data_IF_864392799993
#
_entry.id   IF_864392799993
#
_cell.length_a   1.000
_cell.length_b   1.000
_cell.length_c   1.000
_cell.angle_alpha   90.00
_cell.angle_beta   90.00
_cell.angle_gamma   90.00
#
_symmetry.space_group_name_H-M   'P 1'
#
loop_
_entity.id
_entity.type
_entity.pdbx_description
1 polymer ?
#
# COMPACT_ATOMS: atom_id res chain seq x y z
N UNK A 1 9.55 -2.58 28.67
CA UNK A 1 8.36 -2.65 28.74
C UNK A 1 7.52 -2.01 27.83
N UNK A 2 6.28 -3.17 27.98
CA UNK A 2 5.90 -3.01 26.29
C UNK A 2 4.85 -2.67 26.60
N UNK A 3 3.66 -1.94 25.90
CA UNK A 3 2.72 -1.01 26.39
C UNK A 3 1.46 -1.80 26.21
N UNK A 4 1.30 -2.76 25.69
CA UNK A 4 0.03 -3.82 26.15
C UNK A 4 -0.16 -3.70 27.49
N UNK A 5 1.12 -4.31 28.72
CA UNK A 5 0.56 -4.44 29.97
C UNK A 5 -0.27 -3.71 30.46
N UNK A 6 0.06 -2.29 29.65
CA UNK A 6 -0.90 -1.35 30.72
C UNK A 6 -2.36 -0.91 30.29
N UNK A 7 -3.11 -1.60 29.30
CA UNK A 7 -4.00 -1.24 28.72
C UNK A 7 -5.08 -2.58 28.77
N UNK A 8 -4.63 -3.19 30.12
CA UNK A 8 -5.25 -4.70 30.33
C UNK A 8 -5.56 -4.66 31.71
N UNK A 9 -5.77 -3.78 32.63
CA UNK A 9 -6.08 -4.11 34.13
C UNK A 9 -7.48 -3.95 33.96
N UNK A 10 -7.78 -5.28 34.65
CA UNK A 10 -9.31 -6.16 34.96
C UNK A 10 -10.34 -5.20 35.88
N UNK A 11 -9.99 -3.85 36.23
CA UNK A 11 -10.66 -3.24 37.25
C UNK A 11 -11.93 -2.32 36.35
N UNK A 12 -12.91 -2.36 36.89
CA UNK A 12 -13.92 -1.84 36.29
C UNK A 12 -13.62 -0.16 36.82
N UNK A 13 -12.56 0.57 36.05
CA UNK A 13 -12.00 2.25 36.02
C UNK A 13 -11.42 2.08 34.45
N UNK A 14 -12.74 3.27 33.98
CA UNK A 14 -11.76 3.06 32.57
C UNK A 14 -10.38 3.10 32.07
N UNK A 15 -10.04 2.65 31.49
CA UNK A 15 -9.10 2.61 30.98
C UNK A 15 -8.53 3.31 30.30
N UNK A 16 -7.05 4.34 30.33
CA UNK A 16 -6.90 5.19 29.69
C UNK A 16 -6.92 5.39 28.43
N UNK A 17 -7.99 6.23 28.06
CA UNK A 17 -7.95 6.56 26.71
C UNK A 17 -7.33 6.88 25.75
N UNK A 18 -6.87 6.89 24.39
CA UNK A 18 -5.79 7.40 23.64
C UNK A 18 -5.67 8.73 23.67
N UNK A 19 -6.77 9.88 24.13
CA UNK A 19 -6.63 11.24 24.50
C UNK A 19 -5.87 11.28 25.34
N UNK A 20 -5.41 10.62 26.56
CA UNK A 20 -5.16 11.06 27.78
C UNK A 20 -3.34 10.24 27.23
N UNK A 21 -3.07 9.12 26.79
CA UNK A 21 -2.15 9.09 26.43
C UNK A 21 -1.34 9.90 25.71
N UNK A 22 -1.99 10.45 24.57
CA UNK A 22 -1.20 11.48 23.96
C UNK A 22 -0.80 12.71 24.25
N UNK A 23 -2.33 12.86 25.52
CA UNK A 23 -1.60 14.32 26.96
C UNK A 23 -0.31 13.76 27.22
N UNK A 24 -0.13 13.08 27.92
CA UNK A 24 0.89 12.39 28.29
C UNK A 24 2.47 12.40 27.63
N UNK A 25 1.86 11.99 26.43
CA UNK A 25 3.36 11.71 25.31
C UNK A 25 3.49 13.24 25.05
N UNK A 26 2.85 14.46 24.94
CA UNK A 26 3.60 15.73 24.71
C UNK A 26 4.03 16.28 25.75
N UNK A 27 3.32 16.10 26.88
CA UNK A 27 4.15 16.26 28.40
C UNK A 27 5.52 15.84 28.64
N UNK A 28 5.62 14.63 28.43
CA UNK A 28 7.10 13.79 28.35
C UNK A 28 7.92 14.07 27.47
N UNK A 29 7.66 15.31 26.35
CA UNK A 29 8.33 15.81 25.06
C UNK A 29 8.55 15.12 24.24
N UNK A 30 7.36 14.31 23.88
CA UNK A 30 7.42 13.36 22.61
C UNK A 30 6.32 14.17 21.05
N UNK A 31 6.96 14.17 20.27
CA UNK A 31 6.29 14.28 19.16
C UNK A 31 6.38 13.63 18.29
N UNK A 32 4.71 14.09 17.48
CA UNK A 32 3.99 13.04 16.61
C UNK A 32 4.58 13.89 15.35
N UNK A 33 5.47 12.87 14.17
CA UNK A 33 5.43 13.38 13.22
C UNK A 33 5.34 12.35 11.89
N UNK A 34 5.80 12.69 10.38
CA UNK A 34 5.81 12.32 9.60
C UNK A 34 6.93 11.54 9.50
N UNK A 35 7.43 10.09 9.26
CA UNK A 35 8.49 9.07 9.04
C UNK A 35 8.50 9.45 7.59
N UNK A 36 9.53 10.32 7.28
CA UNK A 36 10.18 10.79 5.25
C UNK A 36 10.38 9.34 5.33
N UNK A 37 10.23 8.70 4.12
CA UNK A 37 10.41 7.92 3.08
C UNK A 37 11.18 8.45 2.12
N UNK A 38 12.12 7.46 1.86
CA UNK A 38 12.95 8.81 0.87
C UNK A 38 13.22 7.90 -0.57
N UNK A 39 11.72 7.40 -0.75
CA UNK A 39 11.97 6.74 -2.53
C UNK A 39 10.65 7.17 -2.64
N UNK A 40 10.62 7.91 -3.83
CA UNK A 40 9.56 7.71 -4.75
C UNK A 40 9.36 7.18 -5.51
N UNK A 41 8.45 6.45 -5.98
CA UNK A 41 7.87 6.17 -7.08
C UNK A 41 7.98 6.26 -8.37
N UNK A 42 9.27 6.53 -9.37
CA UNK A 42 9.43 6.94 -10.61
C UNK A 42 8.37 7.26 -11.61
N UNK A 43 6.92 6.59 -11.15
CA UNK A 43 5.66 6.52 -11.57
C UNK A 43 5.66 7.77 -12.31
N UNK A 44 6.06 9.01 -11.66
CA UNK A 44 5.61 10.74 -12.31
C UNK A 44 6.86 11.31 -12.92
N UNK A 45 7.95 10.53 -13.32
CA UNK A 45 9.00 10.83 -13.86
C UNK A 45 8.22 11.07 -15.51
N UNK A 46 8.58 12.25 -16.12
CA UNK A 46 8.72 12.78 -17.35
C UNK A 46 8.53 11.50 -18.51
N UNK A 47 9.90 11.16 -18.45
CA UNK A 47 10.02 9.72 -19.60
C UNK A 47 8.96 8.84 -19.37
N UNK A 48 8.77 8.08 -17.95
CA UNK A 48 7.59 7.29 -17.71
C UNK A 48 5.98 7.57 -17.99
N UNK A 49 5.63 9.01 -18.03
CA UNK A 49 4.59 9.36 -18.10
C UNK A 49 4.29 9.31 -19.53
N UNK A 50 5.33 9.95 -20.62
CA UNK A 50 5.74 10.12 -21.74
C UNK A 50 5.24 8.84 -22.40
N UNK A 51 5.95 7.68 -22.19
CA UNK A 51 5.65 6.54 -22.86
C UNK A 51 4.33 5.76 -22.69
N UNK A 52 3.78 5.56 -21.29
CA UNK A 52 2.57 5.42 -20.51
C UNK A 52 1.67 6.10 -21.32
N UNK A 53 1.64 7.11 -21.88
CA UNK A 53 0.47 8.38 -22.66
C UNK A 53 0.34 8.11 -23.95
N UNK A 54 1.52 8.02 -24.82
CA UNK A 54 2.01 7.91 -25.83
C UNK A 54 2.29 6.81 -26.31
N UNK A 55 2.65 5.59 -25.43
CA UNK A 55 2.88 4.14 -26.35
C UNK A 55 1.88 3.28 -25.40
N UNK A 56 2.11 2.94 -24.54
CA UNK A 56 1.58 1.70 -23.47
C UNK A 56 -0.09 1.97 -23.88
N UNK A 57 -0.55 2.73 -23.38
CA UNK A 57 -2.12 3.47 -23.25
C UNK A 57 -2.64 3.30 -24.91
N UNK A 58 -2.18 4.07 -25.59
CA UNK A 58 -2.41 3.67 -26.84
C UNK A 58 -2.79 2.02 -27.81
N UNK A 59 -1.25 1.28 -27.54
CA UNK A 59 -1.02 0.06 -27.60
C UNK A 59 -2.41 -1.17 -27.01
N UNK A 60 -2.45 -0.52 -25.55
CA UNK A 60 -3.15 -1.40 -25.29
C UNK A 60 -4.66 -1.17 -25.09
N UNK A 61 -5.26 0.11 -25.05
CA UNK A 61 -6.71 0.14 -26.06
C UNK A 61 -6.70 -1.15 -27.49
N UNK A 62 -6.05 -0.52 -27.98
CA UNK A 62 -5.92 -2.17 -29.12
C UNK A 62 -5.87 -2.98 -29.47
N UNK A 63 -5.31 -3.57 -28.15
CA UNK A 63 -5.57 -5.08 -27.42
C UNK A 63 -6.83 -5.25 -27.12
N UNK A 64 -7.60 -4.34 -25.62
CA UNK A 64 -8.56 -4.41 -25.69
C UNK A 64 -9.94 -4.54 -26.31
N UNK A 65 -9.76 -4.03 -27.64
CA UNK A 65 -10.95 -4.38 -28.65
C UNK A 65 -10.77 -5.69 -28.96
N UNK A 66 -9.89 -6.51 -28.78
CA UNK A 66 -9.81 -8.13 -28.85
C UNK A 66 -9.79 -9.08 -27.86
N UNK A 67 -9.99 -8.09 -26.95
CA UNK A 67 -10.34 -8.91 -25.59
C UNK A 67 -11.49 -9.58 -25.07
N UNK A 68 -11.35 -10.69 -24.81
CA UNK A 68 -12.65 -11.50 -24.46
C UNK A 68 -13.57 -11.13 -23.04
N UNK A 69 -14.27 -10.52 -23.29
CA UNK A 69 -14.75 -10.12 -21.49
C UNK A 69 -16.20 -10.71 -21.10
N UNK A 70 -15.83 -11.09 -19.55
CA UNK A 70 -17.21 -12.25 -18.96
C UNK A 70 -17.34 -11.27 -18.37
N UNK A 71 -18.97 -11.72 -17.66
CA UNK A 71 -19.69 -11.44 -16.81
C UNK A 71 -19.37 -12.07 -15.88
N UNK A 72 -19.68 -11.65 -13.94
CA UNK A 72 -19.69 -12.78 -12.79
C UNK A 72 -20.14 -14.06 -13.04
N UNK A 73 -21.69 -14.00 -13.71
CA UNK A 73 -21.77 -15.82 -14.49
C UNK A 73 -21.08 -16.26 -15.43
N UNK A 74 -20.16 -15.75 -15.70
CA UNK A 74 -19.14 -16.46 -16.86
C UNK A 74 -19.69 -16.96 -18.13
N UNK A 75 -20.63 -15.70 -18.71
CA UNK A 75 -21.56 -15.73 -20.25
C UNK A 75 -20.54 -14.10 -20.68
N UNK A 76 -20.53 -14.68 -22.11
CA UNK A 76 -19.37 -13.72 -22.90
C UNK A 76 -19.77 -11.89 -23.06
N UNK A 77 -19.82 -10.90 -22.26
CA UNK A 77 -20.90 -9.64 -22.43
C UNK A 77 -20.22 -8.93 -23.78
N UNK A 78 -18.76 -9.37 -24.53
CA UNK A 78 -18.24 -8.54 -25.51
C UNK A 78 -18.20 -9.79 -26.50
N UNK A 79 -18.96 -8.95 -27.68
CA UNK A 79 -18.70 -9.78 -28.87
C UNK A 79 -17.88 -8.98 -29.76
N UNK A 80 -16.65 -10.03 -30.02
CA UNK A 80 -15.97 -9.76 -31.19
C UNK A 80 -15.77 -10.04 -32.38
N UNK A 81 -15.02 -9.34 -33.56
CA UNK A 81 -15.09 -9.01 -35.10
C UNK A 81 -14.96 -10.66 -35.54
N UNK A 82 -15.70 -10.78 -36.64
CA UNK A 82 -15.50 -12.05 -37.00
C UNK A 82 -14.42 -12.99 -37.97
N UNK A 83 -13.38 -11.87 -37.75
CA UNK A 83 -12.01 -12.48 -38.03
C UNK A 83 -11.14 -11.89 -37.02
N UNK A 84 -11.73 -11.65 -35.96
CA UNK A 84 -10.18 -11.43 -34.55
C UNK A 84 -9.81 -12.52 -34.38
N UNK A 85 -8.56 -12.09 -33.69
CA UNK A 85 -7.80 -13.40 -33.09
C UNK A 85 -8.21 -13.29 -31.34
N UNK A 86 -9.06 -14.27 -31.07
CA UNK A 86 -9.21 -14.05 -29.91
C UNK A 86 -8.57 -14.22 -28.57
N UNK A 87 -8.18 -12.91 -27.49
CA UNK A 87 -7.06 -12.75 -26.45
C UNK A 87 -8.11 -12.97 -25.45
N UNK A 88 -7.33 -13.43 -24.00
CA UNK A 88 -7.42 -13.85 -22.78
C UNK A 88 -6.39 -12.97 -22.01
N UNK A 89 -7.41 -11.70 -21.38
CA UNK A 89 -6.18 -11.21 -20.51
C UNK A 89 -5.96 -12.02 -19.21
N UNK A 90 -5.00 -12.58 -18.95
CA UNK A 90 -4.46 -12.98 -17.65
C UNK A 90 -3.51 -12.07 -17.12
N UNK A 91 -4.07 -11.35 -15.49
CA UNK A 91 -2.91 -10.60 -14.97
C UNK A 91 -2.30 -11.21 -13.95
N UNK A 92 -1.21 -11.13 -13.57
CA UNK A 92 -0.84 -11.37 -12.29
C UNK A 92 -0.51 -10.42 -11.09
N UNK A 93 -0.77 -10.47 -10.18
CA UNK A 93 -0.72 -8.87 -8.97
C UNK A 93 0.32 -10.15 -8.39
N UNK A 94 1.63 -9.14 -7.84
CA UNK A 94 2.76 -9.75 -6.93
C UNK A 94 2.58 -8.51 -6.02
N UNK A 95 2.31 -9.24 -4.67
CA UNK A 95 2.64 -8.02 -3.46
C UNK A 95 3.52 -8.41 -2.44
N UNK A 96 4.73 -7.70 -2.09
CA UNK A 96 5.67 -8.45 -0.82
C UNK A 96 5.34 -6.90 0.39
N UNK A 97 4.82 -8.01 1.37
CA UNK A 97 4.56 -7.21 2.76
C UNK A 97 5.73 -7.46 3.38
N UNK A 98 6.28 -6.28 3.90
CA UNK A 98 8.06 -6.37 4.93
C UNK A 98 7.49 -5.86 5.87
N UNK A 99 8.14 -6.71 7.09
CA UNK A 99 7.83 -6.95 8.48
C UNK A 99 8.51 -5.14 8.81
N UNK A 100 9.09 -4.77 7.78
CA UNK A 100 9.26 -2.87 8.52
C UNK A 100 8.69 -2.11 7.46
N UNK A 101 7.70 -2.47 6.90
CA UNK A 101 6.63 -1.93 6.26
C UNK A 101 5.34 -1.09 7.46
N UNK A 102 6.12 -0.17 8.40
CA UNK A 102 5.51 -0.13 9.44
C UNK A 102 4.81 1.89 8.74
N UNK A 103 4.14 2.04 9.56
CA UNK A 103 3.04 3.66 9.86
C UNK A 103 4.35 4.68 9.25
N UNK A 104 3.62 5.80 8.42
CA UNK A 104 4.52 6.66 7.82
C UNK A 104 4.15 7.70 9.49
N UNK A 105 3.69 7.61 10.07
CA UNK A 105 3.92 8.72 11.33
C UNK A 105 3.74 7.63 12.75
N UNK A 106 4.69 8.09 13.81
CA UNK A 106 4.54 7.36 15.23
C UNK A 106 5.19 8.90 15.93
N UNK A 107 5.45 8.43 17.29
CA UNK A 107 5.87 9.41 18.38
C UNK A 107 7.16 9.10 18.66
N UNK A 108 8.12 10.05 18.77
CA UNK A 108 9.43 10.13 18.92
C UNK A 108 9.49 11.37 20.38
N UNK A 109 10.65 11.06 20.86
CA UNK A 109 11.08 11.69 21.67
C UNK A 109 11.80 12.90 20.94
N UNK A 110 11.64 14.38 21.56
CA UNK A 110 12.66 15.84 21.13
C UNK A 110 14.22 15.42 21.13
N UNK A 111 14.83 15.55 20.37
CA UNK A 111 16.43 15.80 19.81
C UNK A 111 16.35 14.23 19.53
N UNK A 112 15.47 13.25 19.33
CA UNK A 112 16.09 11.56 18.39
C UNK A 112 15.53 11.56 16.95
N UNK A 113 16.59 11.41 16.21
CA UNK A 113 16.29 11.12 15.02
C UNK A 113 15.24 10.00 14.73
N UNK A 114 14.61 9.82 13.58
CA UNK A 114 13.46 9.01 13.30
C UNK A 114 14.29 8.02 12.00
N UNK A 115 15.42 7.39 12.98
CA UNK A 115 15.85 5.91 12.67
C UNK A 115 15.16 4.78 11.88
N UNK A 116 14.24 4.21 11.07
CA UNK A 116 13.78 3.00 10.83
C UNK A 116 14.93 2.08 10.60
N UNK A 117 15.19 1.25 10.88
CA UNK A 117 16.05 0.04 10.24
C UNK A 117 15.88 0.40 8.84
N UNK A 118 16.95 0.56 7.88
CA UNK A 118 16.90 0.53 6.59
C UNK A 118 16.76 -0.49 6.02
N UNK A 119 16.56 -1.84 6.14
CA UNK A 119 15.94 -3.08 5.56
C UNK A 119 14.60 -2.85 5.56
N UNK A 120 14.26 -4.11 4.78
CA UNK A 120 12.97 -4.16 4.72
C UNK A 120 12.38 -5.40 5.72
N UNK A 121 13.43 -5.92 6.32
CA UNK A 121 13.32 -6.86 7.25
C UNK A 121 12.66 -8.35 7.07
N UNK A 122 11.90 -8.93 7.52
CA UNK A 122 11.47 -10.13 6.63
C UNK A 122 10.30 -9.73 5.52
N UNK A 123 10.08 -10.54 4.06
CA UNK A 123 9.17 -10.50 3.57
C UNK A 123 8.25 -11.44 3.53
N UNK A 124 7.37 -11.64 3.66
CA UNK A 124 5.92 -12.21 3.14
C UNK A 124 5.75 -11.68 1.28
N UNK A 125 5.53 -12.45 0.60
CA UNK A 125 5.36 -12.78 -1.14
C UNK A 125 3.87 -13.31 -0.98
N UNK A 126 3.37 -12.12 -1.50
CA UNK A 126 1.66 -13.13 -2.04
C UNK A 126 1.70 -13.01 -3.71
N UNK A 127 0.90 -13.35 -4.38
CA UNK A 127 0.97 -13.86 -5.63
C UNK A 127 -0.75 -14.44 -6.08
N UNK A 128 -1.08 -13.81 -6.52
CA UNK A 128 -3.11 -14.05 -7.02
C UNK A 128 -2.89 -13.67 -8.49
N UNK A 129 -3.95 -14.53 -9.27
CA UNK A 129 -4.58 -14.73 -10.40
C UNK A 129 -5.94 -14.19 -10.94
#
# INVERSE_FOLDING_TARGET
MKIEVILNTKDNKGGICDRTARRWFVKLGWIYGRNKKGYCDGHERKDVVEYRDKVFCPRMKVIYETLREYNDNGEVVKQLPIFSKRRHLVTHDESTFNANDGSSFSWKKEGSEWLKPKSRGKGIMVSDF
#
